data_IF_533309146444
#
_entry.id   IF_533309146444
#
_cell.length_a   1.000
_cell.length_b   1.000
_cell.length_c   1.000
_cell.angle_alpha   90.00
_cell.angle_beta   90.00
_cell.angle_gamma   90.00
#
_symmetry.space_group_name_H-M   'P 1'
#
loop_
_entity.id
_entity.type
_entity.pdbx_description
1 polymer ?
#
# COMPACT_ATOMS: atom_id res chain seq x y z
N UNK A 1 -19.69 -19.68 17.81
CA UNK A 1 -18.09 -19.86 17.74
C UNK A 1 -17.73 -18.75 16.43
N UNK A 2 -17.03 -17.94 17.28
CA UNK A 2 -16.74 -16.93 16.39
C UNK A 2 -15.28 -17.12 15.84
N UNK A 3 -15.24 -17.86 14.29
CA UNK A 3 -13.46 -18.14 14.20
C UNK A 3 -13.54 -16.86 13.91
N UNK A 4 -12.12 -16.31 14.42
CA UNK A 4 -11.52 -15.16 13.64
C UNK A 4 -11.10 -15.41 12.27
N UNK A 5 -11.51 -14.43 11.49
CA UNK A 5 -10.26 -14.91 10.01
C UNK A 5 -9.03 -15.10 10.23
N UNK A 6 -8.88 -16.08 9.73
CA UNK A 6 -7.72 -16.74 9.42
C UNK A 6 -6.61 -15.72 9.01
N UNK A 7 -5.57 -14.89 9.33
CA UNK A 7 -4.60 -13.91 9.00
C UNK A 7 -4.31 -14.39 7.62
N UNK A 8 -5.12 -14.15 6.53
CA UNK A 8 -4.59 -14.79 4.96
C UNK A 8 -3.32 -13.62 4.44
N UNK A 9 -2.56 -14.61 4.75
CA UNK A 9 -0.94 -13.79 4.59
C UNK A 9 -0.86 -13.95 2.71
N UNK A 10 -0.44 -12.73 2.34
CA UNK A 10 -0.52 -12.28 0.69
C UNK A 10 0.53 -13.53 0.38
N UNK A 11 0.49 -13.93 -0.72
CA UNK A 11 1.10 -14.86 -1.41
C UNK A 11 1.75 -13.94 -2.44
N UNK A 12 3.50 -13.88 -2.62
CA UNK A 12 4.37 -13.22 -3.55
C UNK A 12 4.79 -13.94 -4.54
N UNK A 13 4.06 -14.93 -4.26
CA UNK A 13 4.34 -15.84 -5.74
C UNK A 13 3.18 -16.19 -6.12
N UNK A 14 2.08 -15.47 -6.53
CA UNK A 14 0.65 -15.40 -6.92
C UNK A 14 1.03 -14.39 -8.11
N UNK A 15 0.19 -15.01 -9.31
CA UNK A 15 0.40 -13.53 -10.98
C UNK A 15 -0.11 -13.09 -10.40
N UNK A 16 -1.14 -12.67 -9.66
CA UNK A 16 -1.87 -11.57 -9.22
C UNK A 16 -2.82 -11.33 -7.96
N UNK A 17 -2.95 -9.86 -7.42
CA UNK A 17 -2.99 -10.10 -6.34
C UNK A 17 -4.68 -9.31 -6.13
N UNK A 18 -5.69 -9.52 -5.56
CA UNK A 18 -6.94 -8.64 -5.03
C UNK A 18 -6.51 -8.24 -4.03
N UNK A 19 -8.04 -6.68 -3.65
CA UNK A 19 -7.99 -6.01 -2.95
C UNK A 19 -7.76 -6.65 -1.42
N UNK A 20 -7.86 -7.94 -0.95
CA UNK A 20 -7.78 -8.40 0.04
C UNK A 20 -6.07 -8.61 0.48
N UNK A 21 -5.51 -9.20 -0.69
CA UNK A 21 -3.99 -9.72 -0.44
C UNK A 21 -2.74 -8.23 -0.26
N UNK A 22 -3.56 -7.11 -1.10
CA UNK A 22 -3.11 -5.51 -0.77
C UNK A 22 -3.29 -5.31 0.69
N UNK A 23 -4.50 -5.39 1.19
CA UNK A 23 -4.55 -5.21 2.08
C UNK A 23 -3.97 -5.64 3.16
N UNK A 24 -3.71 -7.30 3.67
CA UNK A 24 -3.18 -8.33 4.37
C UNK A 24 -1.57 -7.88 4.16
N UNK A 25 -0.91 -7.20 2.95
CA UNK A 25 0.40 -6.72 2.96
C UNK A 25 0.87 -5.20 3.35
N UNK A 26 -0.20 -4.74 3.40
CA UNK A 26 -0.27 -3.14 4.05
C UNK A 26 -0.82 -2.91 5.99
N UNK A 27 -1.29 -4.76 6.16
CA UNK A 27 -1.47 -4.58 7.28
C UNK A 27 -2.58 -3.79 7.38
N UNK A 28 -3.54 -3.57 6.93
CA UNK A 28 -4.48 -2.30 7.03
C UNK A 28 -6.24 -3.26 6.82
N UNK A 29 -7.60 -2.99 7.40
CA UNK A 29 -8.54 -3.15 6.44
C UNK A 29 -8.85 -3.01 4.95
N UNK A 30 -9.40 -4.07 4.30
CA UNK A 30 -9.58 -3.57 3.12
C UNK A 30 -10.53 -2.52 2.62
N UNK A 31 -11.49 -2.55 3.76
CA UNK A 31 -12.18 -1.14 3.87
C UNK A 31 -11.29 0.23 3.99
N UNK A 32 -10.75 0.18 4.77
CA UNK A 32 -9.66 1.58 4.66
C UNK A 32 -8.73 1.66 3.59
N UNK A 33 -8.36 0.43 2.60
CA UNK A 33 -7.60 0.71 1.77
C UNK A 33 -7.93 1.15 0.74
N UNK A 34 -9.65 0.43 0.19
CA UNK A 34 -10.59 1.31 -0.69
C UNK A 34 -11.03 2.65 -0.55
N UNK A 35 -11.06 2.91 0.75
CA UNK A 35 -11.71 4.63 0.85
C UNK A 35 -11.01 5.52 1.10
N UNK A 36 -10.20 5.17 1.51
CA UNK A 36 -9.12 6.15 1.99
C UNK A 36 -7.53 5.99 1.17
N UNK A 37 -6.57 4.94 1.40
CA UNK A 37 -5.55 4.79 1.06
C UNK A 37 -5.62 4.58 -0.98
N UNK A 38 -6.15 3.94 -1.04
CA UNK A 38 -6.12 3.72 -2.66
C UNK A 38 -6.01 5.10 -3.74
N UNK A 39 -7.10 6.13 -3.16
CA UNK A 39 -7.25 7.27 -4.09
C UNK A 39 -5.92 7.93 -3.63
N UNK A 40 -5.06 8.08 -2.50
CA UNK A 40 -4.37 8.85 -2.59
C UNK A 40 -2.82 8.09 -3.01
N UNK A 41 -3.11 6.82 -3.45
CA UNK A 41 -1.67 6.22 -3.76
C UNK A 41 -1.84 6.47 -5.00
N UNK A 42 -3.06 6.51 -5.98
CA UNK A 42 -3.62 6.27 -7.21
C UNK A 42 -3.42 7.85 -7.88
N UNK A 43 -3.46 9.13 -6.62
CA UNK A 43 -3.16 10.48 -6.98
C UNK A 43 -1.61 10.95 -7.11
N UNK A 44 -0.91 9.67 -5.83
CA UNK A 44 0.72 10.07 -6.22
C UNK A 44 1.21 10.42 -7.45
N UNK A 45 2.11 11.50 -7.44
CA UNK A 45 2.48 11.81 -8.61
C UNK A 45 4.15 11.13 -9.18
N UNK A 46 4.84 10.80 -7.85
CA UNK A 46 5.96 10.75 -7.61
C UNK A 46 6.14 9.14 -8.03
N UNK A 47 5.14 8.57 -7.49
CA UNK A 47 5.11 6.72 -7.10
C UNK A 47 3.60 6.84 -7.21
N UNK A 48 2.73 6.20 -7.98
CA UNK A 48 1.82 6.20 -8.73
C UNK A 48 1.69 4.82 -8.42
N UNK A 49 0.28 4.61 -7.45
CA UNK A 49 0.00 2.81 -7.59
C UNK A 49 -0.19 2.11 -9.19
N UNK A 50 0.20 1.03 -8.83
CA UNK A 50 -0.03 0.45 -10.14
C UNK A 50 -1.36 -0.10 -10.55
N UNK A 51 -1.89 0.29 -11.84
CA UNK A 51 -3.38 0.03 -12.12
C UNK A 51 -3.43 -1.52 -12.03
N UNK A 52 -4.91 -1.55 -12.12
CA UNK A 52 -5.85 -3.12 -12.54
C UNK A 52 -5.34 -3.84 -13.36
N UNK A 53 -5.40 -5.20 -13.90
CA UNK A 53 -5.10 -5.48 -15.18
C UNK A 53 -6.48 -4.98 -15.88
N UNK A 54 -6.80 -4.53 -17.45
CA UNK A 54 -7.37 -4.20 -18.14
C UNK A 54 -8.18 -4.85 -18.31
N UNK A 55 -8.24 -6.63 -17.80
CA UNK A 55 -9.25 -7.55 -18.03
C UNK A 55 -10.38 -8.13 -16.76
N UNK A 56 -9.97 -7.27 -15.59
CA UNK A 56 -10.40 -7.91 -14.36
C UNK A 56 -11.23 -6.61 -14.20
N UNK A 57 -11.93 -5.80 -14.33
CA UNK A 57 -12.21 -3.93 -14.50
C UNK A 57 -13.74 -4.62 -13.16
N UNK A 58 -14.06 -5.49 -13.17
CA UNK A 58 -15.21 -5.97 -11.68
C UNK A 58 -14.14 -6.29 -10.76
N UNK A 59 -13.53 -7.44 -10.54
CA UNK A 59 -12.92 -8.05 -9.44
C UNK A 59 -11.67 -6.90 -9.17
N UNK A 60 -11.33 -5.86 -9.98
CA UNK A 60 -9.79 -5.38 -9.11
C UNK A 60 -8.59 -6.25 -9.25
N UNK A 61 -8.37 -6.70 -10.22
CA UNK A 61 -6.90 -7.78 -9.79
C UNK A 61 -5.51 -6.92 -10.41
N UNK A 62 -4.76 -6.72 -9.28
CA UNK A 62 -3.04 -6.22 -9.89
C UNK A 62 -2.17 -7.38 -9.98
N UNK A 63 -1.07 -6.86 -11.18
CA UNK A 63 0.00 -7.55 -10.79
C UNK A 63 0.85 -7.48 -10.10
N UNK A 64 0.91 -8.95 -8.82
CA UNK A 64 1.51 -9.04 -8.24
C UNK A 64 3.25 -8.35 -7.94
N UNK A 65 3.67 -8.70 -8.73
CA UNK A 65 5.52 -8.05 -8.80
C UNK A 65 5.28 -6.25 -8.83
N UNK A 66 4.04 -6.01 -9.63
CA UNK A 66 4.46 -3.81 -9.49
C UNK A 66 3.75 -3.73 -8.43
N UNK A 67 2.76 -4.23 -7.59
CA UNK A 67 2.61 -3.92 -6.22
C UNK A 67 3.72 -4.26 -5.21
N UNK A 68 4.31 -5.22 -5.25
CA UNK A 68 5.38 -5.22 -4.12
C UNK A 68 6.77 -4.73 -4.56
N UNK A 69 6.61 -4.12 -5.98
CA UNK A 69 7.76 -3.32 -6.26
C UNK A 69 7.33 -1.92 -5.81
N UNK A 70 6.27 -1.34 -5.76
CA UNK A 70 5.74 -0.22 -5.52
C UNK A 70 5.64 0.20 -3.99
N UNK A 71 5.55 -1.22 -3.39
CA UNK A 71 6.00 -1.20 -1.89
C UNK A 71 7.32 -0.70 -1.07
N UNK A 72 7.91 -1.56 -2.24
CA UNK A 72 9.39 -1.61 -1.84
C UNK A 72 10.50 -0.36 -2.40
N UNK A 73 9.88 0.24 -3.09
CA UNK A 73 9.97 1.47 -3.49
C UNK A 73 9.84 2.53 -2.79
N UNK A 74 8.35 2.52 -1.86
CA UNK A 74 7.86 3.62 -0.98
C UNK A 74 8.15 3.24 0.30
N UNK A 75 8.78 1.87 0.94
CA UNK A 75 9.50 1.55 1.89
C UNK A 75 11.16 2.55 1.83
N UNK A 76 11.62 2.34 0.86
CA UNK A 76 13.03 3.29 0.23
C UNK A 76 12.95 4.19 0.86
N UNK A 77 11.68 4.91 -0.42
CA UNK A 77 11.64 6.56 0.28
C UNK A 77 11.27 7.30 1.35
N UNK A 78 10.61 6.13 1.91
CA UNK A 78 10.39 6.45 3.75
C UNK A 78 11.48 6.35 3.97
N UNK A 79 12.75 5.38 4.11
CA UNK A 79 13.78 5.37 4.58
C UNK A 79 14.55 6.61 4.34
N UNK A 80 14.85 7.02 3.12
CA UNK A 80 15.73 7.73 2.28
C UNK A 80 15.47 9.39 2.67
N UNK A 81 14.22 9.66 3.06
CA UNK A 81 13.53 10.99 2.99
C UNK A 81 14.07 11.15 4.79
N UNK A 82 14.93 12.38 4.81
CA UNK A 82 15.74 12.89 5.82
C UNK A 82 14.74 13.57 6.80
N UNK A 83 14.82 12.82 8.08
CA UNK A 83 14.82 12.88 9.13
C UNK A 83 14.46 14.44 9.50
N UNK A 84 13.70 15.32 9.32
CA UNK A 84 13.51 16.65 9.84
C UNK A 84 13.19 17.09 10.96
N UNK A 85 14.15 16.52 11.99
CA UNK A 85 14.34 16.82 13.12
C UNK A 85 14.23 18.61 12.90
N UNK A 86 12.93 18.43 13.20
CA UNK A 86 12.40 19.83 13.47
C UNK A 86 13.38 20.18 14.56
N UNK A 87 14.54 20.89 14.12
CA UNK A 87 15.14 21.96 15.09
C UNK A 87 13.58 22.91 16.15
N UNK A 88 13.40 22.32 16.71
CA UNK A 88 12.69 23.52 17.80
C UNK A 88 13.61 24.46 17.74
N UNK A 89 13.24 25.44 16.91
CA UNK A 89 13.77 27.22 17.10
C UNK A 89 13.37 27.39 18.81
N UNK A 90 13.97 26.77 19.78
CA UNK A 90 13.68 27.66 20.89
C UNK A 90 14.11 29.10 21.27
N UNK A 91 13.23 30.31 20.55
CA UNK A 91 13.72 31.41 20.88
C UNK A 91 13.57 31.35 22.26
N UNK A 92 14.81 32.39 23.22
CA UNK A 92 14.89 33.87 23.37
C UNK A 92 14.61 34.09 24.58
N UNK A 93 15.11 34.76 25.27
CA UNK A 93 15.90 36.98 24.85
C UNK A 93 17.25 36.48 25.02
#
# INVERSE_FOLDING_TARGET
>A
MSSAPARRLADPSAPWWTMADIAARAGLAEYTIRRERLPEWECDQKLPFPRPLPWSKRQLRWHTQAVLRWFEMRETAAMAAPVRLAVVQGGRP
#
